data_IF_993967108608
#
_entry.id   IF_993967108608
#
_cell.length_a   1.000
_cell.length_b   1.000
_cell.length_c   1.000
_cell.angle_alpha   90.00
_cell.angle_beta   90.00
_cell.angle_gamma   90.00
#
_symmetry.space_group_name_H-M   'P 1'
#
loop_
_entity.id
_entity.type
_entity.pdbx_description
1 polymer ?
#
# COMPACT_ATOMS: atom_id res chain seq x y z
N UNK A 1 -6.69 34.83 27.44
CA UNK A 1 -6.21 34.71 26.07
C UNK A 1 -5.59 33.51 25.79
N UNK A 2 -4.69 33.58 26.93
CA UNK A 2 -3.91 32.38 26.59
C UNK A 2 -3.90 31.53 27.28
N UNK A 3 -5.24 31.03 28.05
CA UNK A 3 -6.23 29.82 28.35
C UNK A 3 -6.18 28.95 27.26
N UNK A 4 -6.57 29.97 26.23
CA UNK A 4 -7.14 29.14 25.11
C UNK A 4 -7.00 28.66 23.87
N UNK A 5 -5.65 29.47 23.87
CA UNK A 5 -4.56 29.57 23.19
C UNK A 5 -3.07 27.94 23.20
N UNK A 6 -3.58 27.93 24.80
CA UNK A 6 -2.86 26.77 25.43
C UNK A 6 -4.16 25.39 25.05
N UNK A 7 -5.46 25.37 25.55
CA UNK A 7 -6.23 24.45 25.00
C UNK A 7 -6.22 23.84 23.86
N UNK A 8 -6.02 24.96 22.65
CA UNK A 8 -6.18 24.34 21.35
C UNK A 8 -4.69 24.13 21.04
N UNK A 9 -3.42 24.24 21.34
CA UNK A 9 -2.36 23.68 21.35
C UNK A 9 -2.37 22.47 22.09
N UNK A 10 -2.60 22.04 22.74
CA UNK A 10 -2.69 20.58 23.67
C UNK A 10 -3.48 19.86 22.93
N UNK A 11 -5.07 20.54 22.40
CA UNK A 11 -5.83 19.43 21.63
C UNK A 11 -5.52 19.23 20.23
N UNK A 12 -4.45 20.02 19.28
CA UNK A 12 -3.97 19.94 18.19
C UNK A 12 -2.86 19.14 18.53
N UNK A 13 -1.84 18.82 19.49
CA UNK A 13 -1.41 17.64 19.86
C UNK A 13 -1.77 16.41 20.27
N UNK A 14 -3.07 16.23 20.53
CA UNK A 14 -3.74 14.87 20.98
C UNK A 14 -4.11 14.21 19.38
N UNK A 15 -4.77 15.22 19.00
CA UNK A 15 -5.15 15.02 17.20
C UNK A 15 -4.07 14.51 16.21
N UNK A 16 -3.15 15.10 16.51
CA UNK A 16 -1.62 14.69 15.87
C UNK A 16 -1.09 13.94 16.37
N UNK A 17 -1.41 13.54 17.75
CA UNK A 17 -0.91 12.13 17.80
C UNK A 17 -2.05 10.64 17.37
N UNK A 18 -3.11 10.81 17.47
CA UNK A 18 -3.82 10.00 16.89
C UNK A 18 -4.36 10.34 15.10
N UNK A 19 -3.61 11.19 14.94
CA UNK A 19 -3.59 10.94 13.09
C UNK A 19 -2.12 10.42 12.79
N UNK A 20 -1.26 10.43 13.12
CA UNK A 20 0.28 9.56 13.22
C UNK A 20 -0.13 7.95 13.57
N UNK A 21 -0.68 8.31 14.41
CA UNK A 21 -1.35 6.08 14.34
C UNK A 21 -2.00 5.98 13.63
N UNK A 22 -3.19 6.43 12.65
CA UNK A 22 -3.47 6.41 11.58
C UNK A 22 -2.63 6.13 10.17
N UNK A 23 -2.16 7.47 10.13
CA UNK A 23 -1.04 7.13 9.40
C UNK A 23 0.35 5.88 9.18
N UNK A 24 0.27 5.60 10.53
CA UNK A 24 1.00 4.10 10.58
C UNK A 24 0.47 2.72 10.61
N UNK A 25 -0.76 2.75 10.85
CA UNK A 25 -1.88 1.76 10.19
C UNK A 25 -2.06 1.64 9.16
N UNK A 26 -2.09 2.96 8.30
CA UNK A 26 -2.20 3.19 6.55
C UNK A 26 -1.09 2.37 6.38
N UNK A 27 0.01 2.85 6.48
CA UNK A 27 1.47 2.62 6.09
C UNK A 27 1.69 0.81 5.95
N UNK A 28 1.46 0.37 7.30
CA UNK A 28 1.50 -1.05 7.67
C UNK A 28 0.11 -1.80 6.65
N UNK A 29 -0.57 -1.29 6.51
CA UNK A 29 -1.85 -2.06 5.83
C UNK A 29 -1.27 -2.27 4.21
N UNK A 30 -0.73 -0.64 3.54
CA UNK A 30 -0.28 -0.49 1.88
C UNK A 30 0.84 -1.45 2.22
N UNK A 31 1.70 -2.13 3.18
CA UNK A 31 2.97 -2.88 3.07
C UNK A 31 2.45 -4.53 3.01
N UNK A 32 1.13 -4.76 3.41
CA UNK A 32 0.51 -5.53 3.25
C UNK A 32 0.79 -6.40 2.00
N UNK A 33 0.73 -8.05 1.95
CA UNK A 33 1.13 -8.23 0.39
C UNK A 33 -0.66 -8.66 -0.15
N UNK A 34 -1.52 -9.13 1.06
CA UNK A 34 -2.83 -8.75 0.80
C UNK A 34 -3.71 -7.79 1.54
N UNK A 35 -3.79 -6.39 1.13
CA UNK A 35 -4.23 -5.23 1.55
C UNK A 35 -5.64 -5.01 1.49
N UNK A 36 -6.35 -5.33 3.19
CA UNK A 36 -7.44 -4.94 3.12
C UNK A 36 -8.36 -3.33 2.42
N UNK A 37 -9.10 -3.70 1.94
CA UNK A 37 -9.52 -2.46 0.69
C UNK A 37 -10.57 -1.81 1.61
N UNK A 38 -11.24 -2.08 2.07
CA UNK A 38 -12.47 -1.27 3.23
C UNK A 38 -11.89 -1.12 4.88
N UNK A 39 -10.50 -1.59 5.04
CA UNK A 39 -9.90 -0.93 6.52
C UNK A 39 -9.38 -0.24 5.99
N UNK A 40 -8.88 -0.23 4.38
CA UNK A 40 -8.23 1.35 3.73
C UNK A 40 -8.96 2.39 3.89
N UNK A 41 -10.00 1.93 3.30
CA UNK A 41 -11.01 3.17 2.95
C UNK A 41 -11.72 3.50 4.64
N UNK A 42 -11.93 3.03 5.76
CA UNK A 42 -11.58 3.51 7.12
C UNK A 42 -11.29 4.11 7.44
N UNK A 43 -9.76 4.12 7.47
CA UNK A 43 -8.35 4.36 7.56
C UNK A 43 -8.54 5.50 6.95
N UNK A 44 -8.46 5.91 5.87
CA UNK A 44 -8.29 7.25 5.36
C UNK A 44 -9.71 7.79 5.28
N UNK A 45 -11.05 7.38 5.73
CA UNK A 45 -11.99 8.53 5.98
C UNK A 45 -11.65 9.31 7.54
N UNK A 46 -11.44 7.67 8.20
CA UNK A 46 -11.19 8.62 9.76
C UNK A 46 -9.69 9.77 9.69
N UNK A 47 -9.00 9.41 8.80
CA UNK A 47 -7.61 10.42 8.43
C UNK A 47 -8.17 11.80 7.86
N UNK A 48 -9.29 11.54 6.72
CA UNK A 48 -9.32 13.42 6.52
C UNK A 48 -10.25 13.90 7.78
N UNK A 49 -11.40 13.15 8.23
CA UNK A 49 -12.04 14.08 9.78
C UNK A 49 -11.06 14.62 10.72
N UNK A 50 -9.72 14.01 11.04
CA UNK A 50 -8.60 14.47 11.50
C UNK A 50 -7.64 15.52 11.21
N UNK A 51 -7.65 15.00 9.77
CA UNK A 51 -7.12 16.45 8.64
C UNK A 51 -7.92 17.86 9.02
N UNK A 52 -9.33 17.67 9.02
CA UNK A 52 -10.12 18.93 8.71
C UNK A 52 -10.20 19.68 10.23
N UNK A 53 -10.37 18.30 11.18
CA UNK A 53 -10.24 19.23 12.63
C UNK A 53 -8.71 20.17 12.85
N UNK A 54 -7.52 19.68 12.18
CA UNK A 54 -6.16 20.03 12.56
C UNK A 54 -6.33 21.50 11.79
N UNK A 55 -6.89 21.43 10.62
CA UNK A 55 -6.45 22.43 9.64
C UNK A 55 -7.73 23.67 10.50
N UNK A 56 -9.07 23.59 11.24
CA UNK A 56 -9.58 24.37 12.18
C UNK A 56 -9.12 24.81 13.15
N UNK A 57 -7.51 23.81 14.18
CA UNK A 57 -7.06 24.04 15.01
C UNK A 57 -6.12 25.14 14.46
N UNK A 58 -5.27 24.29 13.66
CA UNK A 58 -4.65 25.57 13.62
C UNK A 58 -4.68 26.77 12.60
N UNK A 59 -5.90 27.14 11.97
CA UNK A 59 -6.60 28.73 11.76
C UNK A 59 -7.25 28.94 13.23
N UNK A 60 -7.10 28.61 13.77
CA UNK A 60 -7.61 29.18 15.61
C UNK A 60 -6.37 29.18 16.13
N UNK A 61 -5.86 28.63 15.78
CA UNK A 61 -3.68 29.49 16.37
C UNK A 61 -3.36 30.40 16.13
N UNK A 62 -3.49 30.33 14.36
CA UNK A 62 -2.83 31.64 13.58
C UNK A 62 -3.60 32.90 14.03
N UNK A 63 -5.10 32.52 14.39
CA UNK A 63 -5.70 33.92 14.62
C UNK A 63 -5.52 34.00 16.02
N UNK A 64 -5.27 33.42 16.79
CA UNK A 64 -4.88 34.04 18.50
C UNK A 64 -3.21 34.34 18.72
N UNK A 65 -2.25 33.83 17.76
CA UNK A 65 -0.99 33.98 17.74
C UNK A 65 0.12 35.27 17.10
N UNK A 66 0.66 36.02 17.71
CA UNK A 66 1.52 37.07 16.85
C UNK A 66 2.04 36.80 16.25
N UNK A 67 2.27 37.39 15.35
CA UNK A 67 3.03 37.33 13.74
C UNK A 67 4.44 36.77 14.23
N UNK A 68 4.75 37.50 15.28
CA UNK A 68 5.96 37.10 15.37
C UNK A 68 6.27 35.36 15.92
N UNK A 69 5.51 34.90 15.98
CA UNK A 69 5.47 33.91 16.81
C UNK A 69 5.05 32.69 15.89
N UNK A 70 4.75 33.43 14.74
CA UNK A 70 3.80 32.16 13.90
C UNK A 70 4.64 31.24 12.44
N UNK A 71 6.52 32.10 12.48
CA UNK A 71 6.72 31.72 11.07
C UNK A 71 6.97 30.70 11.45
N UNK A 72 7.90 29.83 12.78
CA UNK A 72 8.35 28.57 13.21
C UNK A 72 7.33 27.42 13.83
N UNK A 73 5.79 27.65 13.78
CA UNK A 73 4.76 27.06 13.85
C UNK A 73 4.09 26.67 12.34
N UNK A 74 4.39 27.47 11.35
CA UNK A 74 3.28 27.48 10.65
C UNK A 74 4.43 26.28 9.42
N UNK A 75 6.17 26.22 9.58
CA UNK A 75 6.70 24.99 8.98
C UNK A 75 6.48 23.88 9.44
N UNK A 76 6.33 23.95 10.89
CA UNK A 76 5.86 22.40 11.58
C UNK A 76 4.67 21.87 11.12
N UNK A 77 3.76 22.87 10.75
CA UNK A 77 2.35 22.69 10.06
C UNK A 77 2.41 22.03 8.92
N UNK A 78 3.30 22.72 8.24
CA UNK A 78 3.08 22.19 6.40
C UNK A 78 3.75 21.21 6.43
N UNK A 79 5.05 21.06 7.10
CA UNK A 79 5.61 19.77 7.11
C UNK A 79 4.89 18.22 7.41
N UNK A 80 4.16 18.88 8.05
CA UNK A 80 2.99 17.67 8.65
C UNK A 80 1.79 17.32 7.82
N UNK A 81 1.28 18.74 7.40
CA UNK A 81 0.51 18.34 6.05
C UNK A 81 0.49 17.83 5.25
N UNK A 82 2.12 18.16 4.23
CA UNK A 82 2.75 17.78 3.75
C UNK A 82 2.88 15.91 3.57
N UNK A 83 3.39 15.35 4.95
CA UNK A 83 3.31 14.14 5.21
C UNK A 83 2.10 13.36 5.14
N UNK A 84 0.38 13.81 5.52
CA UNK A 84 -0.51 13.45 5.40
C UNK A 84 -0.53 13.43 3.61
N UNK A 85 -0.81 14.34 2.69
CA UNK A 85 -0.91 14.43 1.52
C UNK A 85 -0.52 13.36 0.94
N UNK A 86 0.76 13.44 1.10
CA UNK A 86 2.39 11.99 0.39
C UNK A 86 1.51 10.67 0.64
N UNK A 87 0.63 10.17 1.89
CA UNK A 87 0.16 9.62 2.69
C UNK A 87 -0.76 8.54 1.96
N UNK A 88 -1.92 10.27 2.19
CA UNK A 88 -3.16 9.67 1.16
C UNK A 88 -3.33 9.17 -0.47
N UNK A 89 -2.14 10.32 -0.96
CA UNK A 89 -2.03 9.41 -2.55
C UNK A 89 -1.01 8.29 -2.49
N UNK A 90 -0.76 7.80 -1.94
CA UNK A 90 0.07 6.52 -2.10
C UNK A 90 -1.18 5.53 -1.74
N UNK A 91 -2.59 5.77 -0.78
CA UNK A 91 -2.91 4.56 -0.32
C UNK A 91 -4.18 4.79 -1.88
N UNK A 92 -4.10 6.18 -2.08
CA UNK A 92 -5.61 5.91 -3.59
C UNK A 92 -4.64 5.35 -4.74
N UNK A 93 -3.64 5.61 -4.85
CA UNK A 93 -3.06 5.16 -5.76
C UNK A 93 -2.73 3.58 -5.90
N UNK A 94 -2.73 2.75 -4.74
CA UNK A 94 -2.92 1.74 -4.71
C UNK A 94 -4.53 1.20 -5.00
N UNK A 95 -5.48 1.93 -4.39
CA UNK A 95 -6.50 1.29 -4.37
C UNK A 95 -7.04 1.47 -5.82
N UNK A 96 -6.93 2.55 -6.73
CA UNK A 96 -6.79 2.69 -7.97
C UNK A 96 -6.39 1.43 -8.73
N UNK A 97 -5.18 1.40 -8.80
CA UNK A 97 -4.03 -0.12 -9.35
C UNK A 97 -4.88 -1.70 -9.20
N UNK A 98 -5.09 -1.61 -7.65
CA UNK A 98 -6.24 -2.72 -7.53
C UNK A 98 -7.32 -2.53 -8.24
N UNK A 99 -8.38 -1.98 -8.21
CA UNK A 99 -9.42 -1.85 -9.07
C UNK A 99 -9.12 -1.70 -10.31
N UNK A 100 -8.36 -1.22 -11.01
CA UNK A 100 -7.58 -1.59 -12.05
C UNK A 100 -7.53 -3.29 -12.66
N UNK A 101 -6.76 -3.77 -11.64
CA UNK A 101 -6.39 -4.85 -11.91
C UNK A 101 -7.78 -5.98 -11.69
N UNK A 102 -8.54 -5.83 -11.00
CA UNK A 102 -9.85 -6.32 -10.92
C UNK A 102 -10.92 -5.81 -12.11
N UNK A 103 -10.89 -5.12 -12.93
CA UNK A 103 -11.37 -4.62 -13.82
C UNK A 103 -11.09 -5.68 -15.59
N UNK A 104 -9.71 -5.77 -15.39
CA UNK A 104 -8.66 -6.55 -16.14
C UNK A 104 -9.27 -8.11 -15.84
N UNK A 105 -9.63 -8.32 -14.51
CA UNK A 105 -9.56 -10.31 -14.77
C UNK A 105 -11.24 -9.71 -15.11
N UNK A 106 -12.18 -8.74 -14.81
CA UNK A 106 -13.48 -9.42 -15.51
C UNK A 106 -13.23 -9.25 -16.94
N UNK A 107 -12.67 -8.09 -17.73
CA UNK A 107 -12.66 -7.71 -18.87
C UNK A 107 -12.06 -9.62 -19.70
N UNK A 108 -11.96 -10.21 -19.61
CA UNK A 108 -11.47 -11.32 -19.66
C UNK A 108 -12.47 -12.57 -19.88
N UNK A 109 -13.15 -12.89 -20.32
CA UNK A 109 -13.96 -14.34 -20.64
C UNK A 109 -13.08 -14.72 -21.72
N UNK A 110 -12.32 -15.11 -22.23
CA UNK A 110 -11.42 -15.81 -22.79
C UNK A 110 -9.91 -15.76 -22.46
N UNK A 111 -9.61 -17.55 -22.67
CA UNK A 111 -8.15 -18.07 -22.44
C UNK A 111 -7.89 -18.44 -20.87
N UNK A 112 -8.56 -19.11 -20.46
CA UNK A 112 -7.86 -20.08 -19.42
C UNK A 112 -8.39 -21.40 -19.50
N UNK A 113 -8.23 -22.19 -21.36
CA UNK A 113 -8.02 -23.37 -20.81
C UNK A 113 -6.20 -23.40 -21.32
N UNK A 114 -5.65 -23.63 -20.50
CA UNK A 114 -4.95 -25.00 -20.38
C UNK A 114 -4.33 -25.18 -19.30
N UNK A 115 -4.91 -26.32 -18.93
CA UNK A 115 -3.76 -27.38 -17.64
C UNK A 115 -2.56 -27.28 -18.01
N UNK A 116 -0.95 -26.88 -16.99
CA UNK A 116 0.00 -27.52 -17.51
C UNK A 116 0.18 -28.96 -17.46
N UNK A 117 0.11 -29.27 -18.32
CA UNK A 117 0.15 -30.81 -19.05
C UNK A 117 2.14 -31.10 -18.53
N UNK A 118 2.23 -31.34 -17.04
CA UNK A 118 3.79 -31.77 -16.75
C UNK A 118 3.77 -32.84 -18.04
N UNK A 119 4.77 -32.64 -18.76
CA UNK A 119 5.81 -32.73 -19.78
C UNK A 119 6.60 -33.56 -18.70
N UNK A 120 6.48 -35.21 -18.45
CA UNK A 120 7.46 -36.00 -17.58
C UNK A 120 8.29 -36.06 -19.03
N UNK A 121 9.64 -35.30 -18.73
CA UNK A 121 11.08 -35.89 -19.76
C UNK A 121 11.33 -37.09 -19.20
N UNK A 122 11.39 -37.44 -19.86
CA UNK A 122 11.59 -39.54 -19.81
C UNK A 122 13.49 -38.98 -19.56
N UNK A 123 14.03 -39.28 -18.36
CA UNK A 123 15.08 -39.43 -18.06
C UNK A 123 15.88 -40.65 -19.13
N UNK A 124 16.53 -40.69 -20.21
CA UNK A 124 17.19 -41.12 -20.93
C UNK A 124 18.83 -41.31 -20.05
N UNK A 125 18.94 -42.09 -19.50
CA UNK A 125 20.16 -42.17 -18.47
C UNK A 125 21.23 -43.19 -19.53
N UNK A 126 22.38 -42.86 -19.78
CA UNK A 126 23.15 -43.52 -20.88
C UNK A 126 23.21 -44.89 -20.06
N UNK A 127 23.29 -46.28 -20.64
CA UNK A 127 24.28 -47.14 -20.27
C UNK A 127 24.60 -47.65 -21.99
N UNK A 128 26.31 -47.23 -21.78
CA UNK A 128 27.27 -47.99 -21.65
C UNK A 128 27.18 -49.32 -23.24
N UNK A 129 28.08 -48.91 -24.13
CA UNK A 129 28.61 -49.90 -24.73
C UNK A 129 29.26 -51.13 -24.50
N UNK A 130 29.06 -52.34 -24.91
CA UNK A 130 29.99 -53.18 -25.24
C UNK A 130 28.96 -54.20 -25.97
N UNK A 131 29.11 -54.77 -27.18
CA UNK A 131 29.88 -55.54 -28.06
C UNK A 131 29.74 -56.77 -28.35
N UNK A 132 29.86 -57.27 -29.12
CA UNK A 132 29.54 -58.98 -30.17
C UNK A 132 28.31 -58.84 -30.36
N UNK A 133 27.85 -59.45 -31.60
CA UNK A 133 28.22 -60.54 -32.37
C UNK A 133 27.31 -60.46 -33.35
N UNK A 134 28.30 -61.29 -35.08
CA UNK A 134 27.64 -61.79 -35.95
C UNK A 134 27.19 -63.29 -35.63
N UNK A 135 25.97 -63.91 -36.18
CA UNK A 135 25.62 -64.46 -36.86
C UNK A 135 24.42 -65.24 -37.46
N UNK A 136 23.61 -64.34 -38.78
CA UNK A 136 23.44 -65.85 -39.66
C UNK A 136 22.18 -66.83 -38.97
N UNK A 137 21.14 -67.01 -39.75
CA UNK A 137 20.30 -67.64 -40.04
C UNK A 137 19.50 -67.50 -41.33
N UNK A 138 19.73 -68.52 -42.39
CA UNK A 138 18.40 -68.26 -43.90
C UNK A 138 17.48 -69.45 -43.16
N UNK A 139 16.92 -69.82 -43.83
CA UNK A 139 15.45 -70.89 -43.94
C UNK A 139 13.90 -70.09 -43.69
N UNK A 140 13.41 -70.02 -44.50
CA UNK A 140 12.87 -71.41 -45.92
C UNK A 140 12.75 -70.14 -46.82
#
# INVERSE_FOLDING_TARGET
MAAQLERMKKKRKTIRSSATKLLTNLEEEIKNEEPDCDKLRELLSMLSVKEESLVELDRGIENETSTDDLEGEIASALEYQDRIIMWKSRAKSLLERRLEQESERIKSPANHERLPEKRKKTNISATKGCGLRVQLLKLD
#
